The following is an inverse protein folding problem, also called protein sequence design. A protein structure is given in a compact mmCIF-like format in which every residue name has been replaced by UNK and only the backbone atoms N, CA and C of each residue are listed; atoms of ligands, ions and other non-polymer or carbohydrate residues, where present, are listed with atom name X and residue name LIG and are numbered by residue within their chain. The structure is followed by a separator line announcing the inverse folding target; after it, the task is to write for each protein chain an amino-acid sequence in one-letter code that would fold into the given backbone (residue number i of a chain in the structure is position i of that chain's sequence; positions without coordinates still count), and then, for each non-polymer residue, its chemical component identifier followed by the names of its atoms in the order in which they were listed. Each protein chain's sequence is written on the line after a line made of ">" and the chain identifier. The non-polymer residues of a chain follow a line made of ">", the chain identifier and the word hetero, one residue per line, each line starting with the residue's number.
data_IF_933216429864
#
_entry.id   IF_933216429864
#
_cell.length_a   1.000
_cell.length_b   1.000
_cell.length_c   1.000
_cell.angle_alpha   90.00
_cell.angle_beta   90.00
_cell.angle_gamma   90.00
#
_symmetry.space_group_name_H-M   'P 1'
#
loop_
_entity.id
_entity.type
_entity.pdbx_description
1 polymer ?
#
# COMPACT_ATOMS: atom_id res chain seq x y z
N UNK A 1 17.04 9.28 4.73
CA UNK A 1 16.94 7.91 5.15
C UNK A 1 15.23 7.85 5.24
N UNK A 2 14.83 8.58 5.92
CA UNK A 2 13.01 9.01 6.10
C UNK A 2 12.07 8.15 5.90
N UNK A 3 12.37 7.82 4.70
CA UNK A 3 11.23 7.22 3.79
C UNK A 3 11.12 5.57 3.84
N UNK A 4 12.26 5.26 4.80
CA UNK A 4 12.49 3.20 5.26
C UNK A 4 11.65 3.47 6.53
N UNK A 5 11.67 4.58 7.71
CA UNK A 5 10.68 4.12 9.04
C UNK A 5 9.77 3.77 8.57
N UNK A 6 8.84 4.35 8.06
CA UNK A 6 7.38 3.93 7.77
C UNK A 6 7.53 2.71 7.20
N UNK A 7 8.35 1.98 6.42
CA UNK A 7 8.30 0.53 5.69
C UNK A 7 8.43 -0.70 6.75
N UNK A 8 9.83 0.06 7.58
CA UNK A 8 10.05 -0.83 8.54
C UNK A 8 8.93 -0.57 10.12
N UNK A 9 8.38 0.15 10.01
CA UNK A 9 6.86 0.36 11.19
C UNK A 9 6.12 -0.72 10.63
N UNK A 10 5.30 -0.22 9.73
CA UNK A 10 4.92 -1.15 8.81
C UNK A 10 4.80 -2.90 8.96
N UNK A 11 6.15 -3.37 8.84
CA UNK A 11 6.74 -4.41 8.57
C UNK A 11 6.14 -5.03 10.17
N UNK A 12 7.02 -4.33 11.37
CA UNK A 12 6.79 -4.76 12.93
C UNK A 12 5.02 -4.99 12.86
N UNK A 13 4.45 -3.67 12.97
CA UNK A 13 3.03 -3.46 13.13
C UNK A 13 2.56 -5.02 12.35
N UNK A 14 2.87 -5.39 11.16
CA UNK A 14 2.10 -6.39 10.68
C UNK A 14 2.46 -7.98 11.69
N UNK A 15 3.46 -7.92 11.95
CA UNK A 15 4.76 -8.81 12.51
C UNK A 15 4.79 -10.13 11.46
N UNK A 16 5.54 -9.36 10.17
CA UNK A 16 5.91 -9.89 8.69
C UNK A 16 7.42 -9.73 8.86
N UNK A 17 8.32 -10.88 8.81
CA UNK A 17 9.06 -10.93 7.90
C UNK A 17 9.08 -10.16 6.37
N UNK A 18 10.68 -9.30 6.12
CA UNK A 18 10.29 -8.82 4.94
C UNK A 18 10.68 -9.89 3.59
N UNK A 19 10.81 -11.04 3.97
CA UNK A 19 11.43 -12.14 3.07
C UNK A 19 9.83 -12.70 2.77
N UNK A 20 8.67 -12.33 3.77
CA UNK A 20 7.34 -12.71 3.17
C UNK A 20 6.27 -12.06 2.36
N UNK A 21 7.19 -10.79 2.00
CA UNK A 21 6.71 -9.74 0.90
C UNK A 21 6.93 -10.42 -0.35
N UNK A 22 5.91 -10.92 -1.04
CA UNK A 22 5.39 -11.18 -2.20
C UNK A 22 5.76 -10.60 -3.62
N UNK A 23 5.28 -9.17 -3.29
CA UNK A 23 5.14 -8.38 -4.54
C UNK A 23 5.41 -6.88 -3.92
N UNK A 24 5.90 -6.05 -4.50
CA UNK A 24 6.30 -4.86 -4.01
C UNK A 24 5.84 -3.35 -5.31
N UNK A 25 4.77 -3.20 -5.14
CA UNK A 25 4.18 -2.28 -5.74
C UNK A 25 4.60 -0.60 -6.08
N UNK A 26 4.60 -0.11 -6.91
CA UNK A 26 5.41 1.27 -6.72
C UNK A 26 3.98 2.21 -7.35
N UNK A 27 3.56 2.81 -5.97
CA UNK A 27 3.09 4.21 -6.40
C UNK A 27 2.83 5.69 -6.27
N UNK A 28 2.36 6.38 -7.43
CA UNK A 28 2.82 8.03 -6.93
C UNK A 28 4.19 8.41 -7.57
N UNK A 29 4.22 9.78 -8.35
CA UNK A 29 5.22 10.16 -9.29
C UNK A 29 6.93 10.46 -8.74
N UNK A 30 6.67 10.51 -7.45
CA UNK A 30 8.11 10.61 -6.51
C UNK A 30 8.86 8.86 -6.55
N UNK A 31 7.91 7.72 -6.54
CA UNK A 31 8.75 6.47 -7.14
C UNK A 31 9.22 6.79 -8.32
N UNK A 32 9.47 7.48 -9.37
CA UNK A 32 10.48 7.33 -10.64
C UNK A 32 11.56 7.45 -10.08
N UNK A 33 12.08 8.12 -8.93
CA UNK A 33 13.02 8.97 -8.14
C UNK A 33 14.31 7.32 -8.69
N UNK A 34 15.30 7.13 -9.00
CA UNK A 34 16.17 5.86 -9.28
C UNK A 34 16.86 5.81 -7.53
N UNK A 35 16.90 6.73 -6.99
CA UNK A 35 17.54 6.46 -5.36
C UNK A 35 16.37 5.70 -4.59
N UNK A 36 15.51 6.00 -4.74
CA UNK A 36 13.86 5.83 -3.73
C UNK A 36 13.97 4.00 -4.09
N UNK A 37 13.82 3.84 -5.51
CA UNK A 37 13.74 2.28 -5.72
C UNK A 37 14.80 1.42 -6.02
N UNK A 38 16.31 2.01 -5.69
CA UNK A 38 17.41 1.40 -5.19
C UNK A 38 17.42 1.35 -3.74
N UNK A 39 17.15 2.46 -3.14
CA UNK A 39 16.83 2.33 -2.03
C UNK A 39 16.18 0.73 -1.34
N UNK A 40 14.81 0.68 -2.02
CA UNK A 40 13.41 -0.33 -1.45
C UNK A 40 14.33 -1.78 -1.95
N UNK A 41 14.81 -1.94 -3.16
CA UNK A 41 15.38 -3.00 -3.20
C UNK A 41 16.43 -4.11 -2.68
N UNK A 42 17.51 -2.48 -2.26
CA UNK A 42 18.51 -3.20 -1.55
C UNK A 42 17.76 -3.21 0.01
N UNK A 43 16.33 -2.91 0.29
CA UNK A 43 16.31 -3.31 1.52
C UNK A 43 15.53 -4.62 2.00
N UNK A 44 14.74 -4.95 0.41
CA UNK A 44 14.08 -6.17 0.24
C UNK A 44 15.05 -7.10 -0.66
N UNK A 45 16.26 -6.81 -0.05
CA UNK A 45 17.13 -7.94 -0.30
C UNK A 45 17.80 -8.52 -2.05
N UNK A 46 17.46 -7.17 -2.40
CA UNK A 46 17.93 -6.89 -4.15
C UNK A 46 15.93 -7.72 -5.53
N UNK A 47 15.10 -7.58 -3.92
CA UNK A 47 13.72 -7.78 -4.64
C UNK A 47 13.48 -6.81 -6.02
N UNK A 48 12.49 -7.18 -7.06
CA UNK A 48 12.05 -6.90 -8.02
C UNK A 48 11.09 -5.98 -7.58
N UNK A 49 11.29 -4.85 -8.21
CA UNK A 49 10.20 -3.68 -7.80
C UNK A 49 9.04 -4.07 -8.89
N UNK A 50 7.63 -4.21 -8.68
CA UNK A 50 6.24 -4.55 -10.03
C UNK A 50 6.44 -2.82 -10.07
N UNK A 51 6.53 -2.48 -11.73
CA UNK A 51 6.21 -1.69 -12.56
C UNK A 51 5.22 -1.58 -13.90
N UNK A 52 4.63 -2.76 -13.03
CA UNK A 52 3.36 -3.18 -14.41
C UNK A 52 2.40 -1.99 -14.48
N UNK A 53 2.00 -1.56 -13.37
CA UNK A 53 0.74 -0.31 -13.46
C UNK A 53 1.38 1.13 -13.20
N UNK A 54 0.80 1.80 -13.94
CA UNK A 54 1.60 3.36 -13.79
C UNK A 54 1.37 4.14 -12.57
N UNK A 55 2.24 4.46 -12.00
CA UNK A 55 2.45 4.92 -10.83
C UNK A 55 1.56 6.18 -10.55
N UNK A 56 1.10 6.99 -11.29
CA UNK A 56 0.36 7.93 -11.53
C UNK A 56 -0.93 7.89 -11.45
N UNK A 57 -1.71 6.55 -11.95
CA UNK A 57 -2.60 6.50 -12.57
C UNK A 57 -3.40 5.44 -11.59
N UNK A 58 -2.16 4.37 -11.18
CA UNK A 58 -2.73 3.48 -10.40
C UNK A 58 -4.05 3.68 -8.87
N UNK A 59 -3.87 4.78 -8.83
CA UNK A 59 -5.05 5.05 -7.36
C UNK A 59 -5.91 5.61 -7.80
N UNK A 60 -6.33 6.40 -9.02
CA UNK A 60 -7.20 6.59 -9.67
C UNK A 60 -8.25 5.61 -10.25
N UNK A 61 -7.37 4.17 -10.90
CA UNK A 61 -7.73 2.90 -11.80
C UNK A 61 -8.49 2.38 -10.35
N UNK A 62 -7.64 2.25 -9.27
CA UNK A 62 -8.09 1.48 -8.20
C UNK A 62 -10.00 2.17 -7.82
N UNK A 63 -9.68 3.59 -7.61
CA UNK A 63 -11.12 4.19 -6.94
C UNK A 63 -11.86 4.21 -7.97
N UNK A 64 -11.76 4.08 -9.09
CA UNK A 64 -12.90 4.07 -10.26
C UNK A 64 -13.48 2.50 -9.98
N UNK A 65 -12.66 1.59 -10.04
CA UNK A 65 -12.90 0.08 -9.98
C UNK A 65 -13.81 -0.03 -8.36
N UNK A 66 -13.79 0.39 -7.73
CA UNK A 66 -14.43 0.67 -6.27
C UNK A 66 -15.58 1.36 -6.23
N UNK A 67 -15.74 2.32 -7.31
CA UNK A 67 -16.73 3.23 -7.32
C UNK A 67 -17.88 2.31 -8.41
N UNK A 68 -17.66 1.71 -9.56
CA UNK A 68 -18.23 0.79 -10.16
C UNK A 68 -18.87 -0.27 -9.39
N UNK A 69 -18.17 -1.00 -8.51
CA UNK A 69 -18.36 -1.95 -7.47
C UNK A 69 -19.93 -1.45 -6.76
N UNK A 70 -19.71 -0.05 -5.88
CA UNK A 70 -20.77 0.89 -5.39
C UNK A 70 -21.95 0.98 -6.61
N UNK A 71 -21.74 1.59 -7.49
CA UNK A 71 -22.69 1.43 -8.81
C UNK A 71 -23.39 0.47 -8.94
N UNK A 72 -23.30 -0.66 -8.60
CA UNK A 72 -23.93 -2.10 -8.88
C UNK A 72 -23.91 -2.35 -10.27
N UNK A 73 -22.54 -2.20 -10.99
CA UNK A 73 -22.01 -3.02 -12.06
C UNK A 73 -21.98 -4.18 -11.58
N UNK A 74 -22.79 -5.43 -12.57
CA UNK A 74 -23.09 -6.74 -12.36
C UNK A 74 -22.07 -7.24 -13.42
N UNK A 75 -20.66 -7.41 -13.48
CA UNK A 75 -19.64 -8.10 -13.62
C UNK A 75 -19.03 -8.77 -12.84
N UNK A 76 -19.05 -10.06 -13.11
CA UNK A 76 -18.69 -10.60 -12.17
C UNK A 76 -16.95 -11.06 -11.01
N UNK A 77 -16.47 -10.08 -12.30
CA UNK A 77 -14.60 -9.90 -11.90
C UNK A 77 -14.78 -9.04 -10.61
N UNK A 78 -15.60 -7.77 -10.62
CA UNK A 78 -16.19 -6.94 -10.11
C UNK A 78 -16.39 -7.28 -8.57
N UNK A 79 -17.71 -7.52 -8.84
CA UNK A 79 -18.42 -8.09 -7.51
C UNK A 79 -17.58 -9.00 -6.34
N UNK A 80 -16.68 -9.64 -7.10
CA UNK A 80 -16.10 -10.74 -6.06
C UNK A 80 -14.88 -9.61 -5.08
N UNK A 81 -14.80 -8.56 -5.09
CA UNK A 81 -14.32 -7.80 -4.68
C UNK A 81 -14.05 -6.98 -3.08
N UNK A 82 -13.80 -7.90 -2.13
CA UNK A 82 -13.88 -7.61 -0.74
C UNK A 82 -12.47 -6.51 -0.27
N UNK A 83 -12.99 -5.30 0.05
CA UNK A 83 -12.01 -4.73 0.76
C UNK A 83 -12.07 -4.45 2.26
N UNK A 84 -10.95 -5.11 3.21
CA UNK A 84 -10.91 -4.65 4.32
C UNK A 84 -10.26 -3.56 4.69
N UNK A 85 -9.77 -2.77 5.35
CA UNK A 85 -9.27 -1.56 5.70
C UNK A 85 -9.44 -1.51 7.34
N UNK A 86 -8.29 -0.84 7.55
CA UNK A 86 -8.09 -0.32 8.62
C UNK A 86 -7.93 0.99 9.04
N UNK A 87 -8.34 1.60 10.83
CA UNK A 87 -7.60 2.81 11.03
C UNK A 87 -6.58 3.02 10.81
N UNK A 88 -6.06 4.17 10.52
CA UNK A 88 -4.38 4.43 10.97
C UNK A 88 -3.80 4.83 12.37
N UNK A 89 -4.34 5.25 12.85
CA UNK A 89 -4.14 5.88 14.25
C UNK A 89 -5.24 5.12 15.19
N UNK A 90 -4.84 5.05 16.66
CA UNK A 90 -5.68 4.64 17.73
C UNK A 90 -6.68 5.90 17.78
N UNK A 91 -7.85 5.29 18.13
CA UNK A 91 -8.99 6.58 18.77
C UNK A 91 -8.86 6.48 20.26
N UNK A 92 -9.13 7.11 20.66
CA UNK A 92 -9.16 7.34 22.53
C UNK A 92 -9.97 8.90 22.82
N UNK A 93 -10.90 8.58 23.91
CA UNK A 93 -11.47 9.61 24.58
C UNK A 93 -10.36 10.31 25.59
N UNK A 94 -10.17 11.40 26.05
CA UNK A 94 -9.57 12.04 27.62
C UNK A 94 -11.02 11.47 28.61
N UNK A 95 -9.99 10.43 29.46
CA UNK A 95 -10.61 10.71 30.71
C UNK A 95 -10.41 11.57 31.86
N UNK A 96 -10.99 11.66 33.09
CA UNK A 96 -10.54 12.66 33.92
C UNK A 96 -9.23 11.69 34.90
N UNK A 97 -8.27 12.09 34.69
CA UNK A 97 -7.03 11.91 35.25
C UNK A 97 -5.89 11.60 33.84
N UNK A 98 -6.27 11.45 33.21
CA UNK A 98 -5.39 11.00 31.86
C UNK A 98 -6.30 9.47 31.36
#
# INVERSE_FOLDING_TARGET
>A
RNTMDPVEKALRDAKMDKGKIHEIVLVGGSTRIPKVQKLLSDFFCGKELNKSINPDEAVAYGAAVQAAILSGEKSSTVQALLLLDVAPLSLGIETAGG
#
